data_IF_919570550649
#
_entry.id   IF_919570550649
#
_cell.length_a   1.000
_cell.length_b   1.000
_cell.length_c   1.000
_cell.angle_alpha   90.00
_cell.angle_beta   90.00
_cell.angle_gamma   90.00
#
_symmetry.space_group_name_H-M   'P 1'
#
loop_
_entity.id
_entity.type
_entity.pdbx_description
1 polymer ?
#
# COMPACT_ATOMS: atom_id res chain seq x y z
N UNK A 1 17.31 -16.44 -21.81
CA UNK A 1 16.15 -16.24 -22.36
C UNK A 1 15.51 -15.30 -20.85
N UNK A 2 15.50 -13.97 -21.00
CA UNK A 2 15.79 -12.87 -20.08
C UNK A 2 14.51 -13.17 -18.59
N UNK A 3 14.40 -13.44 -17.91
CA UNK A 3 13.29 -14.01 -16.53
C UNK A 3 13.55 -12.11 -16.96
N UNK A 4 12.68 -11.22 -17.35
CA UNK A 4 11.74 -9.90 -17.13
C UNK A 4 11.05 -9.84 -15.55
N UNK A 5 12.27 -9.29 -14.79
CA UNK A 5 11.80 -9.24 -13.18
C UNK A 5 10.44 -8.17 -13.44
N UNK A 6 9.53 -8.27 -13.66
CA UNK A 6 8.55 -7.89 -13.99
C UNK A 6 8.44 -6.44 -12.25
N UNK A 7 8.96 -5.58 -12.68
CA UNK A 7 9.06 -4.34 -12.05
C UNK A 7 7.36 -4.08 -12.11
N UNK A 8 6.77 -4.19 -10.78
CA UNK A 8 5.68 -4.00 -10.35
C UNK A 8 5.75 -2.45 -10.69
N UNK A 9 5.24 -2.28 -12.09
CA UNK A 9 5.39 -0.93 -12.64
C UNK A 9 4.03 -0.05 -11.64
N UNK A 10 3.91 0.85 -10.73
CA UNK A 10 3.10 1.55 -9.83
C UNK A 10 1.87 2.46 -10.55
N UNK A 11 1.99 2.31 -12.18
CA UNK A 11 1.49 2.78 -12.51
C UNK A 11 -0.06 2.35 -13.21
N UNK A 12 -0.43 1.16 -12.58
CA UNK A 12 -1.74 0.55 -12.64
C UNK A 12 -2.49 0.18 -11.03
N UNK A 13 -1.42 0.56 -10.10
CA UNK A 13 -1.88 0.17 -8.94
C UNK A 13 -3.14 1.33 -8.42
N UNK A 14 -3.65 0.81 -8.87
CA UNK A 14 -4.95 2.27 -8.07
C UNK A 14 -5.59 1.97 -6.82
N UNK A 15 -4.91 0.93 -6.07
CA UNK A 15 -4.94 0.87 -4.67
C UNK A 15 -5.32 1.96 -3.58
N UNK A 16 -4.28 2.65 -3.76
CA UNK A 16 -4.06 4.43 -3.43
C UNK A 16 -4.15 5.36 -3.59
N UNK A 17 -5.01 5.45 -4.70
CA UNK A 17 -5.27 6.29 -5.95
C UNK A 17 -6.40 6.75 -4.91
N UNK A 18 -6.01 8.52 -4.85
CA UNK A 18 -7.12 9.50 -4.35
C UNK A 18 -8.51 10.02 -4.87
N UNK A 19 -8.50 9.29 -6.05
CA UNK A 19 -9.73 9.24 -6.73
C UNK A 19 -10.92 8.39 -6.58
N UNK A 20 -10.13 7.02 -5.91
CA UNK A 20 -10.89 6.01 -5.74
C UNK A 20 -11.37 5.92 -4.16
N UNK A 21 -10.31 6.27 -3.28
CA UNK A 21 -10.16 6.53 -1.96
C UNK A 21 -10.75 7.83 -1.50
N UNK A 22 -11.70 8.12 -1.56
CA UNK A 22 -12.13 9.57 -1.47
C UNK A 22 -12.39 9.53 -0.33
N UNK A 23 -13.26 8.65 0.55
CA UNK A 23 -13.77 8.90 1.79
C UNK A 23 -12.55 8.04 3.10
N UNK A 24 -12.55 8.82 4.06
CA UNK A 24 -11.33 8.87 5.17
C UNK A 24 -11.97 7.86 6.01
N UNK A 25 -13.14 7.34 6.28
CA UNK A 25 -13.55 5.79 6.81
C UNK A 25 -12.47 4.52 5.86
N UNK A 26 -12.43 5.11 4.37
CA UNK A 26 -12.10 4.12 3.51
C UNK A 26 -10.69 3.82 3.51
N UNK A 27 -10.28 5.11 3.60
CA UNK A 27 -8.55 5.23 3.70
C UNK A 27 -7.69 4.67 5.50
N UNK A 28 -8.72 4.93 6.13
CA UNK A 28 -8.70 4.11 7.50
C UNK A 28 -8.49 2.83 7.12
N UNK A 29 -9.73 2.24 6.91
CA UNK A 29 -9.82 0.61 6.66
C UNK A 29 -8.64 0.11 6.14
N UNK A 30 -8.60 0.32 4.51
CA UNK A 30 -7.29 0.15 3.70
C UNK A 30 -5.73 0.06 4.17
N UNK A 31 -5.37 0.89 4.90
CA UNK A 31 -4.37 1.25 6.07
C UNK A 31 -4.13 0.22 7.65
N UNK A 32 -5.72 0.08 7.73
CA UNK A 32 -5.51 -0.88 8.97
C UNK A 32 -5.77 -2.24 8.64
N UNK A 33 -6.29 -3.03 7.23
CA UNK A 33 -6.06 -4.13 6.51
C UNK A 33 -4.61 -4.31 6.17
N UNK A 34 -4.18 -3.18 5.70
CA UNK A 34 -2.63 -3.32 5.05
C UNK A 34 -1.49 -3.78 6.14
N UNK A 35 -1.37 -2.98 7.37
CA UNK A 35 -1.06 -3.29 8.52
C UNK A 35 -1.42 -4.53 9.74
N UNK A 36 -2.61 -4.82 9.41
CA UNK A 36 -2.68 -6.22 9.50
C UNK A 36 -2.42 -7.45 8.37
N UNK A 37 -2.00 -7.05 7.76
CA UNK A 37 -1.31 -8.42 6.64
C UNK A 37 0.13 -8.16 6.67
N UNK A 38 0.46 -6.84 7.03
CA UNK A 38 2.61 -7.13 7.83
C UNK A 38 2.18 -7.17 8.70
N UNK A 39 1.46 -7.50 9.67
CA UNK A 39 1.27 -8.51 11.02
C UNK A 39 1.84 -9.69 10.93
N UNK A 40 0.38 -10.35 10.00
CA UNK A 40 0.58 -11.61 9.70
C UNK A 40 0.95 -12.23 8.54
N UNK A 41 1.69 -11.51 7.72
CA UNK A 41 2.67 -12.20 6.84
C UNK A 41 3.79 -12.52 7.59
N UNK A 42 4.33 -13.91 6.52
CA UNK A 42 5.75 -14.13 7.15
C UNK A 42 6.82 -14.40 6.03
N UNK A 43 6.43 -13.67 5.25
CA UNK A 43 7.18 -13.81 3.64
C UNK A 43 7.82 -12.58 3.97
N UNK A 44 8.85 -12.33 3.99
CA UNK A 44 9.50 -10.85 3.80
C UNK A 44 9.41 -10.25 2.41
N UNK A 45 9.10 -11.19 1.39
CA UNK A 45 8.56 -10.87 -0.08
C UNK A 45 7.71 -9.91 -0.27
N UNK A 46 6.20 -10.51 0.60
CA UNK A 46 5.21 -9.99 0.95
C UNK A 46 5.41 -9.16 1.64
N UNK A 47 6.11 -9.07 2.96
CA UNK A 47 6.28 -7.92 3.61
C UNK A 47 6.69 -6.43 3.74
N UNK A 48 7.44 -7.06 2.55
CA UNK A 48 8.11 -5.56 1.57
C UNK A 48 7.34 -5.01 0.92
N UNK A 49 6.47 -5.36 0.12
CA UNK A 49 5.51 -4.94 -1.27
C UNK A 49 4.35 -4.29 -0.12
N UNK A 50 3.98 -5.09 0.94
CA UNK A 50 3.17 -4.61 2.24
C UNK A 50 3.46 -3.07 2.65
N UNK A 51 4.83 -2.88 3.45
CA UNK A 51 5.39 -1.67 3.82
C UNK A 51 6.05 -0.60 2.58
N UNK A 52 5.63 -1.04 1.10
CA UNK A 52 5.83 -0.36 0.20
C UNK A 52 4.78 0.31 -0.34
N UNK A 53 3.44 -0.28 0.25
CA UNK A 53 2.25 0.27 -0.24
C UNK A 53 1.64 1.22 1.31
N UNK A 54 2.31 0.76 2.58
CA UNK A 54 2.34 1.77 3.66
C UNK A 54 2.85 3.33 3.31
N UNK A 55 3.97 3.09 3.01
CA UNK A 55 4.97 4.54 2.79
C UNK A 55 4.33 5.14 1.65
N UNK A 56 3.84 4.80 0.53
CA UNK A 56 2.94 5.61 -0.68
C UNK A 56 1.46 6.26 0.28
N UNK A 57 0.89 4.89 0.65
CA UNK A 57 0.09 5.76 1.95
C UNK A 57 -0.14 7.02 2.95
N UNK A 58 1.11 6.53 3.16
CA UNK A 58 1.67 8.03 3.93
C UNK A 58 1.73 9.61 3.73
N UNK A 59 2.22 9.34 1.88
CA UNK A 59 2.38 10.57 0.98
C UNK A 59 0.69 10.84 0.78
N UNK A 60 0.13 10.17 -0.22
CA UNK A 60 -0.93 10.19 -0.34
C UNK A 60 -2.34 10.81 0.87
N UNK A 61 -1.68 10.21 2.10
CA UNK A 61 -3.00 10.08 2.91
C UNK A 61 -2.46 10.64 4.48
N UNK A 62 -2.16 11.82 4.19
CA UNK A 62 -1.11 12.55 5.00
C UNK A 62 -1.93 13.03 6.27
N UNK A 63 -3.42 13.26 6.38
CA UNK A 63 -4.11 13.36 7.24
C UNK A 63 -4.33 12.29 7.96
N UNK A 64 -4.44 10.78 7.88
CA UNK A 64 -4.62 9.84 8.77
C UNK A 64 -3.24 9.11 8.99
N UNK A 65 -2.14 10.31 8.97
CA UNK A 65 -0.56 9.88 10.00
C UNK A 65 -0.53 11.28 10.77
N UNK A 66 -0.68 10.83 11.97
CA UNK A 66 -0.45 11.61 13.11
C UNK A 66 1.06 12.26 13.02
N UNK A 67 2.02 13.42 13.01
CA UNK A 67 3.07 14.02 12.55
C UNK A 67 3.62 14.44 14.12
#
# INVERSE_FOLDING_TARGET
>A
NRSTRVSVSSENNVLLDPDILTEFSTQILVLTILATLVKYSTEESETRILYEYLAEASIVFPKVFPI
#
